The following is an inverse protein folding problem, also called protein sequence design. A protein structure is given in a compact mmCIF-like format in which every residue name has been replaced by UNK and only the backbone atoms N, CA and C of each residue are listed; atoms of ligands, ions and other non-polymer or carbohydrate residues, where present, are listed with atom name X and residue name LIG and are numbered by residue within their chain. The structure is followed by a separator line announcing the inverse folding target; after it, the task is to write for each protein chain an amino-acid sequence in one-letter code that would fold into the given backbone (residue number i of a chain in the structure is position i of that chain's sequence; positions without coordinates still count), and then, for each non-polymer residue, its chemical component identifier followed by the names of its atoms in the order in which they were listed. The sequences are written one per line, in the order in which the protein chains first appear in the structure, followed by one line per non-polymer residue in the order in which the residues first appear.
data_IF_389596895754
#
_entry.id   IF_389596895754
#
_cell.length_a   1.000
_cell.length_b   1.000
_cell.length_c   1.000
_cell.angle_alpha   90.00
_cell.angle_beta   90.00
_cell.angle_gamma   90.00
#
_symmetry.space_group_name_H-M   'P 1'
#
loop_
_entity.id
_entity.type
_entity.pdbx_description
1 polymer ?
2 water ?
#
# COMPACT_ATOMS: atom_id res chain seq x y z
N UNK A 1 -0.36 27.84 -6.29
CA UNK A 1 -1.48 28.56 -5.72
C UNK A 1 -1.35 28.75 -4.22
N UNK A 2 -2.37 29.33 -3.60
CA UNK A 2 -2.32 29.65 -2.18
C UNK A 2 -2.36 28.40 -1.30
N UNK A 3 -3.01 27.34 -1.78
CA UNK A 3 -3.14 26.12 -1.01
C UNK A 3 -2.28 24.99 -1.57
N UNK A 4 -1.47 25.31 -2.56
CA UNK A 4 -0.62 24.31 -3.21
C UNK A 4 0.33 23.63 -2.22
N UNK A 5 1.01 24.42 -1.40
CA UNK A 5 1.96 23.86 -0.45
C UNK A 5 1.23 23.07 0.65
N UNK A 6 0.11 23.61 1.12
CA UNK A 6 -0.70 22.92 2.13
C UNK A 6 -1.19 21.57 1.62
N UNK A 7 -1.61 21.54 0.36
CA UNK A 7 -2.08 20.31 -0.27
C UNK A 7 -0.95 19.30 -0.43
N UNK A 8 0.23 19.78 -0.80
CA UNK A 8 1.42 18.93 -0.87
C UNK A 8 1.68 18.26 0.47
N UNK A 9 1.59 19.05 1.53
CA UNK A 9 1.80 18.56 2.88
C UNK A 9 0.80 17.46 3.21
N UNK A 10 -0.48 17.74 3.00
CA UNK A 10 -1.54 16.78 3.28
C UNK A 10 -1.36 15.50 2.48
N UNK A 11 -1.03 15.64 1.20
CA UNK A 11 -0.83 14.49 0.34
C UNK A 11 0.36 13.65 0.78
N UNK A 12 1.47 14.31 1.09
CA UNK A 12 2.66 13.60 1.57
C UNK A 12 2.38 12.89 2.88
N UNK A 13 1.56 13.50 3.73
CA UNK A 13 1.28 12.95 5.04
C UNK A 13 0.29 11.79 5.00
N UNK A 14 -0.37 11.62 3.86
CA UNK A 14 -1.21 10.44 3.63
C UNK A 14 -0.35 9.17 3.62
N UNK A 15 0.92 9.33 3.28
CA UNK A 15 1.87 8.22 3.25
C UNK A 15 2.07 7.64 4.65
N UNK A 16 1.98 8.50 5.66
CA UNK A 16 2.13 8.07 7.05
C UNK A 16 1.03 7.09 7.44
N UNK A 17 -0.17 7.33 6.93
CA UNK A 17 -1.30 6.46 7.21
C UNK A 17 -1.12 5.11 6.53
N UNK A 18 -0.57 5.13 5.31
CA UNK A 18 -0.23 3.89 4.62
C UNK A 18 0.74 3.07 5.45
N UNK A 19 1.77 3.73 5.97
CA UNK A 19 2.78 3.06 6.78
C UNK A 19 2.17 2.47 8.05
N UNK A 20 1.31 3.24 8.70
CA UNK A 20 0.68 2.82 9.95
C UNK A 20 -0.20 1.59 9.74
N UNK A 21 -1.02 1.63 8.70
CA UNK A 21 -1.94 0.53 8.41
C UNK A 21 -1.19 -0.75 8.06
N UNK A 22 -0.11 -0.61 7.30
CA UNK A 22 0.68 -1.77 6.88
C UNK A 22 1.51 -2.32 8.04
N UNK A 23 1.96 -1.44 8.92
CA UNK A 23 2.77 -1.84 10.06
C UNK A 23 1.95 -2.68 11.04
N UNK A 24 0.74 -2.22 11.32
CA UNK A 24 -0.17 -2.95 12.21
C UNK A 24 -0.57 -4.29 11.60
N UNK A 25 -0.84 -4.29 10.30
CA UNK A 25 -1.19 -5.50 9.57
C UNK A 25 -0.05 -6.51 9.64
N UNK A 26 1.18 -6.02 9.55
CA UNK A 26 2.35 -6.88 9.67
C UNK A 26 2.52 -7.36 11.11
N UNK A 27 2.06 -6.56 12.06
CA UNK A 27 2.13 -6.92 13.47
C UNK A 27 1.07 -7.96 13.81
N UNK A 28 -0.10 -7.84 13.19
CA UNK A 28 -1.18 -8.80 13.38
C UNK A 28 -0.73 -10.19 12.93
N UNK A 29 0.04 -10.22 11.85
CA UNK A 29 0.52 -11.48 11.29
C UNK A 29 1.67 -12.05 12.11
N UNK A 30 2.40 -11.18 12.79
CA UNK A 30 3.54 -11.60 13.61
C UNK A 30 3.06 -12.35 14.85
N UNK A 31 2.07 -11.79 15.53
CA UNK A 31 1.52 -12.42 16.73
C UNK A 31 0.74 -13.68 16.36
N UNK A 32 0.23 -13.72 15.14
CA UNK A 32 -0.51 -14.89 14.65
C UNK A 32 0.45 -16.02 14.31
N UNK A 33 1.56 -15.67 13.66
CA UNK A 33 2.57 -16.65 13.29
C UNK A 33 3.28 -17.20 14.52
N UNK A 34 3.44 -16.35 15.53
CA UNK A 34 4.15 -16.72 16.75
C UNK A 34 3.42 -17.85 17.48
N UNK A 35 2.09 -17.82 17.43
CA UNK A 35 1.29 -18.83 18.11
C UNK A 35 1.28 -20.16 17.36
N UNK A 36 1.37 -20.09 16.03
CA UNK A 36 1.34 -21.30 15.21
C UNK A 36 2.63 -22.09 15.37
N UNK A 37 3.76 -21.39 15.39
CA UNK A 37 5.06 -22.04 15.57
C UNK A 37 5.22 -22.52 17.01
N UNK A 38 4.46 -21.91 17.92
CA UNK A 38 4.49 -22.30 19.32
C UNK A 38 3.73 -23.61 19.52
N UNK A 39 2.69 -23.81 18.71
CA UNK A 39 1.88 -25.02 18.79
C UNK A 39 2.30 -26.02 17.73
N UNK A 45 4.15 -25.41 9.35
CA UNK A 45 2.72 -25.66 9.23
C UNK A 45 2.14 -24.86 8.07
N UNK A 46 1.49 -23.75 8.39
CA UNK A 46 0.94 -22.85 7.38
C UNK A 46 1.52 -21.45 7.56
N UNK A 47 2.69 -21.39 8.19
CA UNK A 47 3.36 -20.12 8.45
C UNK A 47 4.00 -19.59 7.18
N UNK A 48 4.17 -20.48 6.20
CA UNK A 48 4.78 -20.11 4.92
C UNK A 48 3.96 -19.03 4.22
N UNK A 49 2.64 -19.11 4.37
CA UNK A 49 1.75 -18.11 3.78
C UNK A 49 1.87 -16.78 4.51
N UNK A 50 2.03 -16.85 5.83
CA UNK A 50 2.21 -15.66 6.65
C UNK A 50 3.57 -15.03 6.35
N UNK A 51 4.58 -15.87 6.17
CA UNK A 51 5.92 -15.41 5.83
C UNK A 51 5.92 -14.65 4.51
N UNK A 52 5.14 -15.14 3.56
CA UNK A 52 5.09 -14.54 2.23
C UNK A 52 4.41 -13.16 2.28
N UNK A 53 3.38 -13.04 3.10
CA UNK A 53 2.64 -11.78 3.20
C UNK A 53 3.40 -10.75 4.04
N UNK A 54 4.01 -11.20 5.13
CA UNK A 54 4.79 -10.30 5.97
C UNK A 54 5.96 -9.71 5.18
N UNK A 55 6.54 -10.52 4.31
CA UNK A 55 7.64 -10.08 3.48
C UNK A 55 7.16 -9.09 2.42
N UNK A 56 5.92 -9.26 1.97
CA UNK A 56 5.32 -8.34 1.02
C UNK A 56 5.06 -6.99 1.69
N UNK A 57 4.49 -7.04 2.89
CA UNK A 57 4.22 -5.84 3.67
C UNK A 57 5.50 -5.07 3.96
N UNK A 58 6.57 -5.79 4.29
CA UNK A 58 7.86 -5.19 4.59
C UNK A 58 8.41 -4.44 3.38
N UNK A 59 8.28 -5.04 2.20
CA UNK A 59 8.77 -4.43 0.97
C UNK A 59 7.98 -3.17 0.66
N UNK A 60 6.69 -3.17 1.01
CA UNK A 60 5.83 -2.02 0.77
C UNK A 60 6.06 -0.94 1.81
N UNK A 61 6.37 -1.35 3.03
CA UNK A 61 6.68 -0.41 4.10
C UNK A 61 7.98 0.33 3.77
N UNK A 62 8.98 -0.41 3.29
CA UNK A 62 10.23 0.19 2.87
C UNK A 62 10.01 1.15 1.69
N UNK A 63 9.10 0.78 0.80
CA UNK A 63 8.78 1.62 -0.35
C UNK A 63 8.16 2.93 0.11
N UNK A 64 7.21 2.83 1.04
CA UNK A 64 6.54 4.00 1.59
C UNK A 64 7.54 4.92 2.29
N UNK A 65 8.50 4.34 2.98
CA UNK A 65 9.51 5.12 3.69
C UNK A 65 10.36 5.92 2.72
N UNK A 66 10.68 5.33 1.57
CA UNK A 66 11.37 6.07 0.52
C UNK A 66 10.48 7.18 -0.01
N UNK A 67 9.20 6.88 -0.18
CA UNK A 67 8.24 7.86 -0.68
C UNK A 67 8.11 9.05 0.28
N UNK A 68 8.13 8.77 1.57
CA UNK A 68 8.05 9.82 2.58
C UNK A 68 9.26 10.75 2.46
N UNK A 69 10.45 10.16 2.36
CA UNK A 69 11.67 10.95 2.23
C UNK A 69 11.66 11.79 0.95
N UNK A 70 11.21 11.20 -0.15
CA UNK A 70 11.12 11.91 -1.42
C UNK A 70 10.10 13.04 -1.37
N UNK A 71 8.93 12.74 -0.82
CA UNK A 71 7.83 13.69 -0.73
C UNK A 71 8.20 14.89 0.14
N UNK A 72 8.73 14.60 1.32
CA UNK A 72 9.12 15.66 2.24
C UNK A 72 10.27 16.49 1.67
N UNK A 73 11.15 15.86 0.91
CA UNK A 73 12.26 16.57 0.28
C UNK A 73 11.75 17.56 -0.77
N UNK A 74 10.73 17.16 -1.52
CA UNK A 74 10.15 18.04 -2.54
C UNK A 74 9.46 19.24 -1.90
N UNK A 75 8.89 19.03 -0.71
CA UNK A 75 8.26 20.12 0.02
C UNK A 75 9.33 21.11 0.47
N UNK A 76 10.44 20.58 0.97
CA UNK A 76 11.56 21.41 1.41
C UNK A 76 12.09 22.27 0.27
N UNK A 77 12.23 21.68 -0.91
CA UNK A 77 12.68 22.41 -2.09
C UNK A 77 11.65 23.47 -2.48
N UNK A 78 10.38 23.11 -2.38
CA UNK A 78 9.29 24.04 -2.68
C UNK A 78 9.31 25.24 -1.73
N UNK A 79 9.77 25.02 -0.50
CA UNK A 79 9.72 26.05 0.53
C UNK A 79 10.99 26.90 0.62
N UNK A 80 12.06 26.46 -0.04
CA UNK A 80 13.33 27.17 0.07
C UNK A 80 13.31 28.50 -0.68
N UNK B 3 10.77 22.69 -12.52
CA UNK B 3 11.36 21.74 -11.58
C UNK B 3 10.35 21.31 -10.52
N UNK B 4 9.48 22.24 -10.12
CA UNK B 4 8.46 21.95 -9.12
C UNK B 4 7.45 20.93 -9.65
N UNK B 5 6.96 21.17 -10.87
CA UNK B 5 5.98 20.29 -11.48
C UNK B 5 6.57 18.89 -11.68
N UNK B 6 7.83 18.84 -12.08
CA UNK B 6 8.52 17.57 -12.30
C UNK B 6 8.57 16.72 -11.04
N UNK B 7 8.91 17.34 -9.91
CA UNK B 7 9.00 16.64 -8.64
C UNK B 7 7.64 16.14 -8.18
N UNK B 8 6.62 16.97 -8.34
CA UNK B 8 5.25 16.60 -7.98
C UNK B 8 4.80 15.37 -8.77
N UNK B 9 5.06 15.37 -10.07
CA UNK B 9 4.71 14.24 -10.92
C UNK B 9 5.40 12.96 -10.45
N UNK B 10 6.66 13.08 -10.05
CA UNK B 10 7.43 11.93 -9.59
C UNK B 10 6.79 11.27 -8.37
N UNK B 11 6.21 12.09 -7.49
CA UNK B 11 5.54 11.57 -6.31
C UNK B 11 4.26 10.84 -6.68
N UNK B 12 3.50 11.39 -7.62
CA UNK B 12 2.29 10.73 -8.08
C UNK B 12 2.66 9.41 -8.74
N UNK B 13 3.73 9.42 -9.53
CA UNK B 13 4.20 8.22 -10.22
C UNK B 13 4.60 7.12 -9.24
N UNK B 14 5.15 7.50 -8.09
CA UNK B 14 5.51 6.51 -7.07
C UNK B 14 4.25 5.84 -6.54
N UNK B 15 3.18 6.62 -6.41
CA UNK B 15 1.89 6.08 -5.98
C UNK B 15 1.35 5.09 -7.02
N UNK B 16 1.46 5.47 -8.30
CA UNK B 16 1.03 4.60 -9.39
C UNK B 16 1.79 3.28 -9.40
N UNK B 17 3.10 3.36 -9.22
CA UNK B 17 3.96 2.18 -9.24
C UNK B 17 3.59 1.21 -8.12
N UNK B 18 3.26 1.74 -6.95
CA UNK B 18 2.89 0.90 -5.82
C UNK B 18 1.52 0.26 -6.04
N UNK B 19 0.60 1.03 -6.62
CA UNK B 19 -0.74 0.51 -6.87
C UNK B 19 -0.68 -0.64 -7.86
N UNK B 20 0.23 -0.53 -8.82
CA UNK B 20 0.39 -1.55 -9.84
C UNK B 20 0.83 -2.87 -9.22
N UNK B 21 1.83 -2.79 -8.34
CA UNK B 21 2.35 -3.98 -7.67
C UNK B 21 1.32 -4.57 -6.72
N UNK B 22 0.54 -3.71 -6.09
CA UNK B 22 -0.48 -4.16 -5.15
C UNK B 22 -1.63 -4.83 -5.90
N UNK B 23 -1.95 -4.30 -7.08
CA UNK B 23 -3.01 -4.88 -7.90
C UNK B 23 -2.57 -6.23 -8.45
N UNK B 24 -1.31 -6.33 -8.86
CA UNK B 24 -0.76 -7.58 -9.37
C UNK B 24 -0.80 -8.67 -8.30
N UNK B 25 -0.53 -8.28 -7.06
CA UNK B 25 -0.54 -9.23 -5.95
C UNK B 25 -1.95 -9.71 -5.63
N UNK B 26 -2.92 -8.81 -5.69
CA UNK B 26 -4.31 -9.16 -5.40
C UNK B 26 -4.83 -10.16 -6.43
N UNK B 27 -4.48 -9.93 -7.69
CA UNK B 27 -4.85 -10.83 -8.77
C UNK B 27 -4.24 -12.21 -8.56
N UNK B 28 -3.00 -12.23 -8.08
CA UNK B 28 -2.30 -13.47 -7.79
C UNK B 28 -3.02 -14.25 -6.69
N UNK B 29 -3.45 -13.54 -5.65
CA UNK B 29 -4.17 -14.16 -4.54
C UNK B 29 -5.53 -14.66 -4.99
N UNK B 30 -6.16 -13.91 -5.89
CA UNK B 30 -7.45 -14.30 -6.45
C UNK B 30 -7.35 -15.65 -7.15
N UNK B 31 -6.33 -15.78 -8.00
CA UNK B 31 -6.08 -17.02 -8.72
C UNK B 31 -5.78 -18.17 -7.75
N UNK B 32 -5.05 -17.87 -6.68
CA UNK B 32 -4.72 -18.89 -5.70
C UNK B 32 -5.97 -19.36 -4.96
N UNK B 33 -6.86 -18.42 -4.64
CA UNK B 33 -8.10 -18.76 -3.96
C UNK B 33 -8.99 -19.62 -4.86
N UNK B 34 -9.04 -19.28 -6.15
CA UNK B 34 -9.83 -20.04 -7.11
C UNK B 34 -9.38 -21.49 -7.18
N UNK B 35 -8.06 -21.70 -7.20
CA UNK B 35 -7.50 -23.05 -7.22
C UNK B 35 -7.87 -23.81 -5.96
N UNK B 36 -7.75 -23.14 -4.81
CA UNK B 36 -8.08 -23.75 -3.53
C UNK B 36 -9.55 -24.13 -3.46
N UNK B 37 -10.42 -23.22 -3.89
CA UNK B 37 -11.86 -23.48 -3.91
C UNK B 37 -12.18 -24.63 -4.86
N UNK B 38 -11.50 -24.67 -6.00
CA UNK B 38 -11.75 -25.70 -7.00
C UNK B 38 -11.34 -27.08 -6.50
N UNK B 39 -10.41 -27.12 -5.55
CA UNK B 39 -9.92 -28.39 -5.02
C UNK B 39 -10.58 -28.79 -3.70
N UNK B 40 -11.03 -27.80 -2.93
CA UNK B 40 -11.53 -28.07 -1.58
C UNK B 40 -12.92 -27.51 -1.29
N UNK B 41 -13.39 -26.59 -2.12
CA UNK B 41 -14.67 -25.95 -1.90
C UNK B 41 -14.57 -24.64 -1.14
N UNK B 42 -15.69 -23.92 -1.05
CA UNK B 42 -15.75 -22.64 -0.35
C UNK B 42 -15.59 -22.79 1.16
N UNK B 43 -15.77 -24.01 1.65
CA UNK B 43 -15.71 -24.27 3.08
C UNK B 43 -14.32 -24.61 3.60
N UNK B 44 -13.30 -24.36 2.79
CA UNK B 44 -11.93 -24.62 3.20
C UNK B 44 -11.52 -23.66 4.31
N UNK B 45 -10.47 -24.03 5.03
CA UNK B 45 -9.96 -23.21 6.12
C UNK B 45 -9.16 -22.03 5.58
N UNK B 46 -8.50 -22.24 4.44
CA UNK B 46 -7.57 -21.26 3.90
C UNK B 46 -8.26 -20.10 3.18
N UNK B 47 -9.47 -20.33 2.70
CA UNK B 47 -10.18 -19.31 1.93
C UNK B 47 -10.52 -18.09 2.79
N UNK B 48 -10.74 -18.32 4.08
CA UNK B 48 -11.09 -17.24 4.99
C UNK B 48 -9.90 -16.32 5.23
N UNK B 49 -8.71 -16.90 5.27
CA UNK B 49 -7.49 -16.14 5.51
C UNK B 49 -7.05 -15.40 4.25
N UNK B 50 -7.39 -15.96 3.09
CA UNK B 50 -7.09 -15.30 1.82
C UNK B 50 -8.08 -14.17 1.59
N UNK B 51 -9.35 -14.41 1.93
CA UNK B 51 -10.37 -13.37 1.84
C UNK B 51 -9.99 -12.18 2.71
N UNK B 52 -9.53 -12.47 3.92
CA UNK B 52 -9.08 -11.43 4.84
C UNK B 52 -7.90 -10.67 4.26
N UNK B 53 -6.94 -11.40 3.71
CA UNK B 53 -5.76 -10.80 3.11
C UNK B 53 -6.15 -9.92 1.92
N UNK B 54 -7.05 -10.42 1.08
CA UNK B 54 -7.51 -9.68 -0.09
C UNK B 54 -8.26 -8.41 0.31
N UNK B 55 -8.98 -8.47 1.43
CA UNK B 55 -9.67 -7.29 1.94
C UNK B 55 -8.66 -6.24 2.37
N UNK B 56 -7.59 -6.68 3.01
CA UNK B 56 -6.53 -5.78 3.44
C UNK B 56 -5.86 -5.10 2.25
N UNK B 57 -5.58 -5.88 1.21
CA UNK B 57 -4.98 -5.35 0.00
C UNK B 57 -5.90 -4.35 -0.69
N UNK B 58 -7.18 -4.70 -0.76
CA UNK B 58 -8.18 -3.84 -1.39
C UNK B 58 -8.29 -2.52 -0.64
N UNK B 59 -8.24 -2.58 0.69
CA UNK B 59 -8.24 -1.38 1.51
C UNK B 59 -7.04 -0.51 1.15
N UNK B 60 -5.87 -1.14 1.03
CA UNK B 60 -4.65 -0.44 0.62
C UNK B 60 -4.80 0.20 -0.76
N UNK B 61 -5.42 -0.51 -1.69
CA UNK B 61 -5.55 -0.03 -3.06
C UNK B 61 -6.59 1.09 -3.12
N UNK B 62 -7.68 0.94 -2.39
CA UNK B 62 -8.69 1.99 -2.33
C UNK B 62 -8.09 3.29 -1.79
N UNK B 63 -7.23 3.16 -0.78
CA UNK B 63 -6.60 4.32 -0.16
C UNK B 63 -5.62 5.00 -1.12
N UNK B 64 -4.84 4.20 -1.84
CA UNK B 64 -3.84 4.75 -2.75
C UNK B 64 -4.53 5.37 -3.97
N UNK B 65 -5.71 4.88 -4.31
CA UNK B 65 -6.49 5.47 -5.40
C UNK B 65 -6.86 6.92 -5.09
N UNK B 66 -7.26 7.17 -3.84
CA UNK B 66 -7.57 8.52 -3.40
C UNK B 66 -6.30 9.38 -3.35
N UNK B 67 -5.20 8.76 -2.95
CA UNK B 67 -3.91 9.45 -2.89
C UNK B 67 -3.45 9.87 -4.28
N UNK B 68 -3.71 9.02 -5.26
CA UNK B 68 -3.36 9.31 -6.64
C UNK B 68 -4.23 10.45 -7.15
N UNK B 69 -5.51 10.41 -6.79
CA UNK B 69 -6.45 11.47 -7.17
C UNK B 69 -6.05 12.82 -6.58
N UNK B 70 -5.80 12.85 -5.27
CA UNK B 70 -5.38 14.07 -4.60
C UNK B 70 -4.08 14.61 -5.20
N UNK B 71 -3.17 13.69 -5.53
CA UNK B 71 -1.85 14.04 -6.06
C UNK B 71 -1.96 14.77 -7.38
N UNK B 72 -2.71 14.18 -8.31
CA UNK B 72 -2.90 14.77 -9.63
C UNK B 72 -3.74 16.04 -9.54
N UNK B 73 -4.74 16.04 -8.66
CA UNK B 73 -5.63 17.18 -8.51
C UNK B 73 -4.88 18.42 -8.03
N UNK B 74 -3.84 18.21 -7.23
CA UNK B 74 -3.04 19.34 -6.75
C UNK B 74 -2.20 19.91 -7.89
N UNK B 75 -1.78 19.04 -8.80
CA UNK B 75 -1.04 19.47 -9.98
C UNK B 75 -1.96 20.27 -10.89
N UNK B 76 -3.15 19.74 -11.14
CA UNK B 76 -4.13 20.38 -12.01
C UNK B 76 -4.50 21.76 -11.50
N UNK B 77 -4.74 21.86 -10.20
CA UNK B 77 -5.05 23.13 -9.56
C UNK B 77 -3.93 24.14 -9.75
N UNK B 78 -2.69 23.68 -9.60
CA UNK B 78 -1.53 24.56 -9.69
C UNK B 78 -1.32 25.10 -11.10
N UNK B 79 -1.66 24.29 -12.10
CA UNK B 79 -1.44 24.67 -13.49
C UNK B 79 -2.58 25.50 -14.06
N UNK B 80 -3.74 25.43 -13.41
CA UNK B 80 -4.93 26.12 -13.91
C UNK B 80 -5.31 27.30 -13.01
#
# INVERSE_FOLDING_TARGET
GSMTISNMEADCNRLLKQREELTKRREKLSKRREKIVKENGEGDKNVANINEEMESLTANIDYINDSISDCQANIMQMEEAK
GSMTISNMEADCNRLLKQREELTKRREKLSKRREKIVKENGEGDKNVANINEEMESLTANIDYINDSISDCQANIMQMEEAK
#
